data_IF_313019011724
#
_entry.id   IF_313019011724
#
_cell.length_a   1.000
_cell.length_b   1.000
_cell.length_c   1.000
_cell.angle_alpha   90.00
_cell.angle_beta   90.00
_cell.angle_gamma   90.00
#
_symmetry.space_group_name_H-M   'P 1'
#
loop_
_entity.id
_entity.type
_entity.pdbx_description
1 polymer ?
#
# COMPACT_ATOMS: atom_id res chain seq x y z
N UNK A 1 -17.22 5.48 8.26
CA UNK A 1 -15.92 4.60 7.85
C UNK A 1 -14.86 5.33 7.37
N UNK A 2 -13.62 5.28 7.86
CA UNK A 2 -12.48 5.33 7.11
C UNK A 2 -12.42 5.22 5.61
N UNK A 3 -11.72 6.05 4.70
CA UNK A 3 -11.91 5.42 3.26
C UNK A 3 -9.75 5.56 3.19
N UNK A 4 -9.08 4.62 3.13
CA UNK A 4 -7.82 4.26 3.36
C UNK A 4 -7.29 3.64 2.31
N UNK A 5 -6.29 4.36 1.66
CA UNK A 5 -5.18 3.78 0.74
C UNK A 5 -4.35 3.03 1.75
N UNK A 6 -4.06 1.88 2.06
CA UNK A 6 -3.07 0.95 2.72
C UNK A 6 -1.97 0.91 1.73
N UNK A 7 -0.94 1.86 2.13
CA UNK A 7 0.75 1.26 1.37
C UNK A 7 1.39 0.69 1.93
N UNK A 8 2.52 -0.02 1.38
CA UNK A 8 3.27 -1.18 1.95
C UNK A 8 4.69 -1.36 0.61
N UNK A 9 5.63 -1.39 1.28
CA UNK A 9 6.89 -1.76 0.66
C UNK A 9 7.08 -2.62 0.22
N UNK A 10 7.26 -3.02 -1.10
CA UNK A 10 7.24 -4.67 -2.14
C UNK A 10 8.43 -4.85 -2.13
N UNK A 11 8.58 -4.31 -3.10
CA UNK A 11 9.91 -4.39 -4.20
C UNK A 11 11.55 -5.24 -3.23
N UNK A 12 11.69 -6.21 -3.38
CA UNK A 12 13.16 -6.72 -3.04
C UNK A 12 13.66 -7.84 -4.07
N UNK A 13 15.04 -7.89 -3.76
CA UNK A 13 15.51 -8.87 -4.42
C UNK A 13 15.19 -10.69 -4.14
N UNK A 14 14.77 -10.67 -2.56
CA UNK A 14 14.75 -11.90 -2.05
C UNK A 14 12.99 -11.99 -2.42
N UNK A 15 12.47 -13.17 -3.11
CA UNK A 15 11.17 -13.35 -3.17
C UNK A 15 10.18 -13.46 -1.82
N UNK A 16 11.38 -14.48 -0.64
CA UNK A 16 10.75 -14.56 0.40
C UNK A 16 10.29 -13.17 1.28
N UNK A 17 10.78 -12.30 0.78
CA UNK A 17 10.78 -10.66 1.55
C UNK A 17 9.24 -10.05 0.85
N UNK A 18 9.34 -10.37 -0.53
CA UNK A 18 7.70 -10.03 -0.76
C UNK A 18 6.73 -10.66 -0.66
N UNK A 19 6.91 -11.79 -0.28
CA UNK A 19 6.24 -12.63 0.46
C UNK A 19 5.15 -12.46 1.42
N UNK A 20 6.10 -12.24 2.27
CA UNK A 20 6.43 -11.75 3.60
C UNK A 20 5.46 -10.29 3.81
N UNK A 21 6.05 -9.64 2.90
CA UNK A 21 5.30 -8.14 3.18
C UNK A 21 3.97 -8.02 2.43
N UNK A 22 3.79 -8.51 1.52
CA UNK A 22 2.92 -9.17 1.15
C UNK A 22 1.44 -9.58 2.05
N UNK A 23 1.64 -10.44 2.69
CA UNK A 23 0.92 -11.10 3.72
C UNK A 23 0.88 -10.45 5.42
N UNK A 24 1.87 -9.36 5.65
CA UNK A 24 1.85 -8.84 6.55
C UNK A 24 0.75 -7.48 6.06
N UNK A 25 0.97 -7.13 4.82
CA UNK A 25 -0.38 -6.08 4.12
C UNK A 25 -1.82 -6.82 4.48
N UNK A 26 -1.84 -8.01 4.35
CA UNK A 26 -2.87 -8.85 3.73
C UNK A 26 -3.69 -8.86 5.88
N UNK A 27 -2.39 -8.93 6.60
CA UNK A 27 -3.27 -9.05 8.11
C UNK A 27 -3.64 -7.64 8.62
N UNK A 28 -2.99 -6.61 8.14
CA UNK A 28 -3.32 -5.08 8.27
C UNK A 28 -4.83 -4.83 7.69
N UNK A 29 -5.01 -4.62 6.28
CA UNK A 29 -5.73 -4.93 5.33
C UNK A 29 -7.41 -5.42 6.43
N UNK A 30 -7.19 -6.82 7.42
CA UNK A 30 -8.08 -7.64 7.78
C UNK A 30 -8.31 -7.04 8.94
N UNK A 31 -7.40 -6.54 9.52
CA UNK A 31 -7.48 -5.64 10.91
C UNK A 31 -8.40 -4.09 10.73
N UNK A 32 -7.92 -3.52 9.52
CA UNK A 32 -9.05 -2.48 8.93
C UNK A 32 -10.23 -2.51 8.85
N UNK A 33 -10.25 -3.64 7.86
CA UNK A 33 -11.74 -4.07 7.63
C UNK A 33 -12.49 -4.89 8.66
N UNK A 34 -12.00 -5.24 9.86
CA UNK A 34 -12.66 -5.62 10.80
C UNK A 34 -12.81 -4.71 11.91
N UNK A 35 -12.43 -3.66 11.84
CA UNK A 35 -12.56 -2.42 12.54
C UNK A 35 -13.72 -1.65 11.64
N UNK A 36 -14.48 -2.35 10.52
CA UNK A 36 -15.66 -1.39 10.33
C UNK A 36 -15.24 -0.51 9.46
N UNK A 37 -13.32 -0.34 8.75
CA UNK A 37 -13.41 0.74 7.79
C UNK A 37 -12.72 0.11 6.29
N UNK A 38 -12.94 1.32 5.09
CA UNK A 38 -13.08 0.41 4.14
C UNK A 38 -11.24 0.78 3.81
N UNK A 39 -10.50 -0.28 2.96
CA UNK A 39 -9.49 -0.05 2.98
C UNK A 39 -8.98 -1.06 1.07
N UNK A 40 -8.23 0.18 0.68
CA UNK A 40 -7.78 -0.20 -0.14
C UNK A 40 -6.34 -0.51 -0.04
N UNK A 41 -6.02 -1.76 0.09
CA UNK A 41 -4.53 -2.19 0.46
C UNK A 41 -3.73 -2.79 -1.19
N UNK A 42 -2.94 -1.71 -1.53
CA UNK A 42 -2.24 -2.31 -2.89
C UNK A 42 -1.35 -2.80 -2.91
N UNK A 43 -0.70 -3.77 -1.89
CA UNK A 43 -0.46 -4.60 -2.26
C UNK A 43 -1.05 -6.13 -1.59
N UNK A 44 -1.96 -6.34 -1.46
CA UNK A 44 -2.44 -7.04 -1.03
C UNK A 44 -3.98 -7.60 -2.48
N UNK A 45 -3.87 -6.90 -3.54
CA UNK A 45 -4.32 -6.62 -4.44
C UNK A 45 -3.63 -6.98 -5.81
N UNK A 46 -2.72 -5.88 -5.63
CA UNK A 46 -1.20 -6.07 -6.84
C UNK A 46 -0.58 -7.25 -6.58
N UNK A 47 -0.14 -7.72 -5.90
CA UNK A 47 0.88 -9.53 -5.63
C UNK A 47 0.21 -10.42 -6.44
N UNK A 48 -0.86 -11.03 -6.04
CA UNK A 48 -1.62 -12.24 -6.94
C UNK A 48 -1.90 -11.47 -8.39
N UNK A 49 -1.80 -10.30 -8.78
CA UNK A 49 -2.37 -10.42 -10.40
C UNK A 49 -0.94 -9.72 -10.53
N UNK A 50 0.35 -9.47 -10.19
CA UNK A 50 1.56 -9.37 -10.86
C UNK A 50 2.30 -10.47 -10.57
N UNK A 51 2.05 -12.11 -10.23
CA UNK A 51 2.34 -13.50 -10.58
C UNK A 51 1.47 -13.74 -11.62
N UNK A 52 0.59 -13.18 -12.43
CA UNK A 52 -0.17 -13.46 -13.79
C UNK A 52 0.99 -12.43 -14.95
N UNK A 53 1.45 -11.46 -14.81
CA UNK A 53 1.54 -10.51 -15.72
C UNK A 53 3.39 -11.31 -15.89
N UNK A 54 3.54 -12.43 -16.58
CA UNK A 54 4.38 -13.37 -17.28
C UNK A 54 5.35 -12.37 -18.19
N UNK A 55 6.34 -12.48 -18.22
CA UNK A 55 7.25 -11.86 -19.14
C UNK A 55 7.96 -10.26 -19.09
N UNK A 56 7.09 -9.32 -17.98
CA UNK A 56 7.38 -8.17 -17.51
C UNK A 56 8.05 -7.78 -16.35
N UNK A 57 8.90 -6.78 -16.68
CA UNK A 57 10.12 -6.71 -15.77
C UNK A 57 9.07 -5.67 -14.73
N UNK A 58 9.85 -5.05 -13.07
CA UNK A 58 9.27 -4.51 -12.22
C UNK A 58 8.74 -2.87 -12.82
N UNK A 59 9.73 -2.70 -13.45
CA UNK A 59 9.42 -0.97 -14.38
C UNK A 59 8.21 -1.01 -15.57
N UNK A 60 7.78 -1.77 -16.05
CA UNK A 60 6.91 -2.18 -16.85
C UNK A 60 5.30 -2.23 -15.74
N UNK A 61 6.08 -3.61 -15.27
CA UNK A 61 4.62 -3.54 -13.94
C UNK A 61 3.75 -2.13 -13.35
N UNK A 62 5.49 -1.47 -12.87
CA UNK A 62 4.70 -0.39 -11.95
C UNK A 62 4.40 1.07 -12.94
N UNK A 63 4.58 0.86 -14.60
CA UNK A 63 3.61 1.49 -15.57
C UNK A 63 2.20 1.84 -15.59
N UNK A 64 2.46 0.07 -15.67
CA UNK A 64 0.22 -0.43 -15.31
C UNK A 64 -0.17 -0.23 -14.38
N UNK A 65 0.53 -0.43 -12.87
CA UNK A 65 -0.13 0.61 -12.08
C UNK A 65 -0.67 1.69 -11.41
N UNK A 66 0.54 2.64 -11.70
CA UNK A 66 0.69 3.71 -12.01
C UNK A 66 -0.71 4.68 -11.81
N UNK A 67 -1.21 4.10 -13.76
CA UNK A 67 -2.88 5.02 -13.15
C UNK A 67 -3.97 4.44 -12.29
N UNK A 68 -3.71 3.30 -12.22
CA UNK A 68 -4.86 2.35 -10.92
C UNK A 68 -4.56 3.51 -9.49
N UNK A 69 -3.06 2.96 -9.11
CA UNK A 69 -2.99 3.82 -7.88
C UNK A 69 -3.02 4.93 -7.73
N UNK A 70 -3.22 6.07 -8.70
CA UNK A 70 -3.41 7.00 -8.81
C UNK A 70 -5.19 7.13 -9.06
N UNK A 71 -6.11 6.26 -9.61
CA UNK A 71 -7.53 6.51 -9.18
C UNK A 71 -7.71 6.25 -8.06
N UNK A 72 -7.21 4.92 -7.43
CA UNK A 72 -7.43 4.63 -5.93
C UNK A 72 -7.27 5.65 -4.90
N UNK A 73 -6.30 6.53 -5.14
CA UNK A 73 -5.80 7.31 -3.94
C UNK A 73 -6.65 8.69 -4.56
N UNK A 74 -6.88 8.82 -5.18
CA UNK A 74 -7.91 10.13 -5.80
C UNK A 74 -9.39 9.65 -4.88
N UNK A 75 -9.93 8.03 -4.66
CA UNK A 75 -11.32 8.24 -4.16
C UNK A 75 -10.93 8.07 -2.13
N UNK A 76 -9.65 7.74 -2.10
CA UNK A 76 -9.41 7.87 -0.50
C UNK A 76 -9.28 9.16 -0.02
N UNK A 77 -9.64 8.70 1.32
CA UNK A 77 -9.50 10.06 2.23
C UNK A 77 -8.41 10.27 3.16
N UNK A 78 -7.57 9.16 3.03
CA UNK A 78 -5.89 9.18 3.90
C UNK A 78 -5.35 7.66 3.53
N UNK A 79 -3.90 7.87 3.67
CA UNK A 79 -2.89 7.21 3.26
C UNK A 79 -2.59 6.70 4.59
N UNK A 80 -2.48 5.21 4.85
CA UNK A 80 -1.79 4.48 5.57
C UNK A 80 -0.56 3.60 5.57
N UNK A 81 0.58 4.40 5.68
CA UNK A 81 2.23 3.27 5.44
C UNK A 81 2.42 2.36 6.37
N UNK A 82 2.05 0.93 6.15
CA UNK A 82 2.45 -0.23 6.82
C UNK A 82 4.35 0.04 6.70
N UNK A 83 4.64 0.70 8.16
CA UNK A 83 6.59 1.14 8.04
C UNK A 83 7.15 -0.34 8.17
N UNK A 84 7.36 -1.23 7.32
CA UNK A 84 7.74 -2.08 7.30
C UNK A 84 9.58 -1.91 7.07
N UNK A 85 10.26 -2.68 7.46
CA UNK A 85 11.67 -2.29 6.88
C UNK A 85 12.01 -1.96 5.24
N UNK A 86 12.24 -0.85 4.79
CA UNK A 86 12.95 -0.25 3.55
C UNK A 86 11.49 0.33 2.99
N UNK A 87 10.51 0.50 3.83
CA UNK A 87 9.43 1.93 3.28
C UNK A 87 10.05 3.31 3.24
N UNK A 88 11.19 3.82 3.77
CA UNK A 88 11.53 4.75 3.30
C UNK A 88 12.57 4.75 2.27
N UNK A 89 12.88 3.71 1.80
CA UNK A 89 13.96 3.78 0.32
C UNK A 89 12.39 3.35 -0.78
N UNK A 90 11.39 3.15 -0.26
CA UNK A 90 10.35 3.27 -1.59
C UNK A 90 9.82 4.18 -2.41
N UNK A 91 10.58 4.38 -3.51
CA UNK A 91 10.40 5.79 -4.27
C UNK A 91 8.57 6.01 -4.48
N UNK A 92 8.01 4.55 -4.55
CA UNK A 92 6.41 5.08 -4.81
C UNK A 92 6.07 5.27 -3.83
N UNK A 93 6.19 4.99 -2.32
CA UNK A 93 5.64 5.35 -1.12
C UNK A 93 5.76 6.65 -1.11
N UNK A 94 6.92 7.72 -1.33
CA UNK A 94 7.27 8.63 -1.06
C UNK A 94 5.96 9.52 -1.99
N UNK A 95 5.87 8.96 -3.25
CA UNK A 95 5.31 9.77 -4.18
C UNK A 95 3.86 9.79 -3.65
N UNK A 96 3.24 8.33 -2.72
CA UNK A 96 2.20 8.05 -2.80
C UNK A 96 1.99 9.47 -1.43
N UNK A 97 2.71 9.61 -0.19
CA UNK A 97 2.63 10.27 0.66
C UNK A 97 2.98 12.10 0.14
N UNK A 98 3.60 12.11 -0.87
CA UNK A 98 3.22 13.72 -1.59
C UNK A 98 2.11 13.99 -2.07
N UNK A 99 1.45 12.78 -2.67
CA UNK A 99 0.00 13.02 -3.02
C UNK A 99 -0.88 13.44 -2.03
N UNK A 100 -0.54 13.15 -0.88
CA UNK A 100 -1.85 12.79 0.08
C UNK A 100 -1.56 14.21 0.89
N UNK A 101 -0.35 14.45 1.70
CA UNK A 101 0.07 15.46 1.92
C UNK A 101 0.08 17.10 1.07
N UNK A 102 0.26 17.22 -0.15
CA UNK A 102 -0.13 18.02 -1.21
C UNK A 102 -1.94 18.22 -1.59
N UNK A 103 -2.21 17.60 -1.12
CA UNK A 103 -3.80 17.54 -1.26
C UNK A 103 -4.77 17.73 0.48
N UNK A 104 -3.81 18.25 1.15
CA UNK A 104 -4.35 18.29 2.46
C UNK A 104 -5.20 16.94 3.20
N UNK A 105 -4.60 15.53 3.05
CA UNK A 105 -5.56 14.67 3.17
C UNK A 105 -4.34 13.98 4.19
N UNK A 106 -4.40 13.02 5.16
CA UNK A 106 -4.31 12.64 6.61
C UNK A 106 -3.08 11.57 6.11
N UNK A 107 -2.06 11.51 6.51
CA UNK A 107 -0.63 10.77 5.99
C UNK A 107 -0.53 10.40 7.40
N UNK A 108 -0.47 8.74 7.51
CA UNK A 108 -0.04 8.05 8.83
C UNK A 108 0.97 6.88 8.76
N UNK A 109 1.71 6.45 10.11
CA UNK A 109 2.77 4.70 9.84
C UNK A 109 1.84 4.45 10.28
N UNK A 110 1.45 3.00 10.08
CA UNK A 110 0.65 2.26 10.93
C UNK A 110 0.99 2.10 12.29
N UNK A 111 2.69 1.84 12.73
CA UNK A 111 2.48 1.84 14.04
C UNK A 111 2.33 2.84 14.69
N UNK A 112 1.98 3.93 14.71
CA UNK A 112 1.46 5.02 15.01
C UNK A 112 0.01 5.06 15.39
N UNK A 113 -0.78 4.14 13.99
CA UNK A 113 -2.09 4.89 14.31
C UNK A 113 -2.59 3.31 14.40
N UNK A 114 -2.18 2.24 14.44
CA UNK A 114 -2.55 0.97 14.88
C UNK A 114 -3.96 1.03 16.04
N UNK A 115 -3.74 1.90 17.17
CA UNK A 115 -4.39 1.91 17.95
C UNK A 115 -5.77 1.99 17.92
N UNK A 116 -6.12 2.74 17.18
CA UNK A 116 -6.77 3.19 16.54
C UNK A 116 -8.04 2.31 16.08
N UNK A 117 -7.63 1.09 15.72
CA UNK A 117 -8.54 0.21 15.20
C UNK A 117 -8.65 -1.29 15.78
N UNK A 118 -8.13 -1.02 17.29
CA UNK A 118 -8.58 -2.09 17.82
C UNK A 118 -10.01 -2.12 18.77
#
# INVERSE_FOLDING_TARGET
MRKIFLACPYSHSEPAVINERFLKCNQVAAQILEAGHAVFSQVSMSHPINLCLVGKDNAAIGKLWAPVDALYMAMMEELIVLDLPGWKDSGGIKREIEVFESSGRRVSLWSEVSHEFA
#
